data_IF_478489127434
#
_entry.id   IF_478489127434
#
_cell.length_a   1.000
_cell.length_b   1.000
_cell.length_c   1.000
_cell.angle_alpha   90.00
_cell.angle_beta   90.00
_cell.angle_gamma   90.00
#
_symmetry.space_group_name_H-M   'P 1'
#
loop_
_entity.id
_entity.type
_entity.pdbx_description
1 polymer ?
#
# COMPACT_ATOMS: atom_id res chain seq x y z
N UNK A 1 17.37 7.08 -1.40
CA UNK A 1 16.68 6.50 -2.99
C UNK A 1 15.28 5.70 -2.50
N UNK A 2 14.55 5.91 -3.71
CA UNK A 2 13.07 4.59 -3.67
C UNK A 2 13.63 3.36 -2.76
N UNK A 3 14.68 2.56 -3.26
CA UNK A 3 14.83 1.03 -3.09
C UNK A 3 15.52 1.14 -1.41
N UNK A 4 16.20 2.02 -1.14
CA UNK A 4 16.39 2.22 -0.16
C UNK A 4 15.51 2.70 1.06
N UNK A 5 14.58 3.22 0.50
CA UNK A 5 13.23 3.62 1.71
C UNK A 5 12.74 2.15 1.45
N UNK A 6 12.33 1.38 0.76
CA UNK A 6 11.50 0.27 0.59
C UNK A 6 12.35 -0.81 1.86
N UNK A 7 13.63 -0.50 1.38
CA UNK A 7 14.50 -1.50 2.84
C UNK A 7 14.39 -1.22 4.00
N UNK A 8 13.88 -0.02 4.30
CA UNK A 8 14.15 0.75 5.39
C UNK A 8 13.54 -0.04 6.67
N UNK A 9 12.07 0.01 6.26
CA UNK A 9 11.12 -0.29 7.55
C UNK A 9 11.64 -2.06 7.82
N UNK A 10 11.86 -2.68 6.99
CA UNK A 10 12.74 -4.22 7.63
C UNK A 10 13.58 -3.78 8.55
N UNK A 11 14.82 -3.07 8.14
CA UNK A 11 15.84 -2.84 9.10
C UNK A 11 15.56 -2.13 10.52
N UNK A 12 14.18 -0.99 10.48
CA UNK A 12 14.04 -0.52 11.49
C UNK A 12 13.21 -1.09 12.26
N UNK A 13 12.37 -2.40 11.66
CA UNK A 13 11.54 -3.41 12.79
C UNK A 13 12.93 -4.04 13.38
N UNK A 14 14.43 -4.26 12.92
CA UNK A 14 15.14 -5.17 13.09
C UNK A 14 16.06 -4.52 14.19
N UNK A 15 16.08 -3.32 14.05
CA UNK A 15 17.24 -2.67 15.06
C UNK A 15 16.93 -1.65 16.01
N UNK A 16 15.98 -2.68 16.60
CA UNK A 16 15.90 -1.85 17.94
C UNK A 16 16.70 -1.10 18.95
N UNK A 17 17.69 -1.60 18.82
CA UNK A 17 19.05 -1.28 19.55
C UNK A 17 19.35 0.03 19.31
N UNK A 18 18.96 0.76 18.20
CA UNK A 18 19.16 1.83 17.69
C UNK A 18 18.17 2.90 18.34
N UNK A 19 17.12 2.14 19.17
CA UNK A 19 15.82 3.32 19.46
C UNK A 19 16.36 3.88 20.84
N UNK A 20 17.10 2.91 21.50
CA UNK A 20 17.62 3.68 23.08
C UNK A 20 18.12 5.57 22.45
N UNK A 21 18.98 5.03 21.46
CA UNK A 21 19.40 6.40 21.20
C UNK A 21 18.56 7.42 20.41
N UNK A 22 17.93 6.97 19.73
CA UNK A 22 16.92 8.04 19.08
C UNK A 22 15.80 8.67 19.82
N UNK A 23 15.44 7.37 20.78
CA UNK A 23 14.16 7.86 21.40
C UNK A 23 14.41 8.80 22.14
N UNK A 24 15.72 8.99 22.34
CA UNK A 24 15.87 10.39 23.40
C UNK A 24 15.12 11.29 23.05
N UNK A 25 15.65 11.30 21.61
CA UNK A 25 15.49 13.11 21.23
C UNK A 25 14.14 13.02 20.36
N UNK A 26 14.38 12.77 18.99
CA UNK A 26 13.71 13.46 18.02
C UNK A 26 12.73 12.95 17.90
N UNK A 27 13.19 11.63 18.45
CA UNK A 27 12.11 10.80 17.71
C UNK A 27 10.19 11.57 17.90
N UNK A 28 9.83 11.93 18.70
CA UNK A 28 8.65 12.68 18.36
C UNK A 28 8.99 13.31 17.37
N UNK A 29 9.23 13.56 16.65
CA UNK A 29 8.98 14.43 15.35
C UNK A 29 9.48 13.67 14.39
N UNK A 30 10.12 12.53 14.30
CA UNK A 30 10.92 12.27 13.35
C UNK A 30 10.25 10.51 12.74
N UNK A 31 9.53 10.30 13.80
CA UNK A 31 9.35 8.77 12.92
C UNK A 31 7.63 8.54 13.02
N UNK A 32 7.17 7.38 12.26
CA UNK A 32 5.64 7.59 12.36
C UNK A 32 5.36 5.86 12.56
N UNK A 33 4.45 5.55 13.16
CA UNK A 33 4.46 4.12 13.00
C UNK A 33 2.89 3.70 12.34
N UNK A 34 3.56 2.96 12.00
CA UNK A 34 2.03 2.44 10.43
C UNK A 34 2.43 1.02 10.67
N UNK A 35 0.79 0.36 10.57
CA UNK A 35 0.43 -0.69 10.32
C UNK A 35 1.01 -1.50 9.05
N UNK A 36 1.62 -2.48 8.75
CA UNK A 36 2.07 -2.80 7.62
C UNK A 36 1.23 -4.13 6.92
N UNK A 37 0.10 -4.39 6.41
CA UNK A 37 -0.84 -5.30 5.41
C UNK A 37 0.18 -6.36 4.49
N UNK A 38 0.29 -7.23 4.30
CA UNK A 38 0.15 -8.25 3.56
C UNK A 38 -0.71 -8.85 2.88
N UNK A 39 -0.98 -8.30 1.78
CA UNK A 39 -2.44 -8.32 0.63
C UNK A 39 -2.26 -9.67 0.48
N UNK A 40 -0.99 -10.31 0.36
CA UNK A 40 -1.56 -11.95 -0.13
C UNK A 40 -2.25 -12.84 1.14
N UNK A 41 -2.08 -12.15 2.41
CA UNK A 41 -2.93 -13.05 3.63
C UNK A 41 -4.02 -12.77 4.03
N UNK A 42 -4.35 -11.43 3.72
CA UNK A 42 -5.53 -10.58 3.79
C UNK A 42 -6.80 -11.34 2.73
N UNK A 43 -5.96 -11.49 1.94
CA UNK A 43 -7.01 -11.62 0.49
C UNK A 43 -8.39 -12.73 1.01
N UNK A 44 -9.03 -12.42 0.42
CA UNK A 44 -10.40 -13.57 0.59
C UNK A 44 -11.55 -13.90 1.96
N UNK A 45 -10.89 -12.45 2.86
CA UNK A 45 -11.74 -12.68 4.39
C UNK A 45 -12.26 -11.30 4.21
N UNK A 46 -12.70 -10.82 3.10
CA UNK A 46 -13.25 -9.20 3.37
C UNK A 46 -12.40 -7.88 3.30
N UNK A 47 -12.43 -7.55 4.47
CA UNK A 47 -11.68 -6.48 4.57
C UNK A 47 -10.47 -6.59 5.18
N UNK A 48 -9.65 -6.75 4.28
CA UNK A 48 -8.11 -6.78 5.29
C UNK A 48 -7.21 -5.69 5.75
N UNK A 49 -8.06 -5.30 5.55
CA UNK A 49 -7.69 -4.07 7.06
C UNK A 49 -8.39 -4.04 8.24
N UNK A 50 -9.25 -5.56 8.47
CA UNK A 50 -9.99 -5.80 9.80
C UNK A 50 -9.53 -6.87 10.15
N UNK A 51 -7.97 -7.50 9.60
CA UNK A 51 -7.39 -8.62 9.38
C UNK A 51 -6.63 -8.61 10.67
N UNK A 52 -6.19 -9.20 11.58
CA UNK A 52 -5.36 -9.27 12.11
C UNK A 52 -3.74 -9.65 11.73
N UNK A 53 -3.63 -10.00 10.81
CA UNK A 53 -2.54 -10.05 10.24
C UNK A 53 -1.66 -9.02 9.97
N UNK A 54 -0.92 -8.11 10.65
CA UNK A 54 -0.12 -7.18 10.21
C UNK A 54 0.87 -6.83 11.28
N UNK A 55 1.98 -6.41 10.73
CA UNK A 55 2.90 -5.86 12.28
C UNK A 55 2.84 -4.21 11.86
N UNK A 56 3.54 -4.09 12.90
CA UNK A 56 3.75 -2.48 12.82
C UNK A 56 5.30 -2.35 12.75
N UNK A 57 5.56 -0.88 11.88
CA UNK A 57 6.66 -0.53 11.34
C UNK A 57 6.85 0.70 11.70
N UNK A 58 8.13 1.25 12.14
CA UNK A 58 8.68 2.60 12.26
C UNK A 58 9.41 3.09 10.85
N UNK A 59 8.68 4.16 10.82
CA UNK A 59 9.35 5.04 9.08
C UNK A 59 9.82 6.46 9.59
N UNK A 60 10.69 7.43 9.22
CA UNK A 60 10.78 7.88 9.23
C UNK A 60 9.99 9.13 8.67
N UNK A 61 8.73 9.95 9.20
CA UNK A 61 7.58 10.86 8.64
C UNK A 61 8.03 11.49 7.92
N UNK A 62 9.28 12.23 7.17
CA UNK A 62 9.29 12.75 6.06
C UNK A 62 8.97 11.60 5.05
N UNK A 63 9.08 10.38 5.03
CA UNK A 63 8.79 9.19 3.85
C UNK A 63 7.36 8.82 3.62
N UNK A 64 6.87 8.93 5.38
CA UNK A 64 5.21 8.60 5.64
C UNK A 64 4.32 9.71 5.27
N UNK A 65 4.74 10.18 5.08
CA UNK A 65 3.79 11.90 5.01
C UNK A 65 2.30 11.62 4.36
N UNK A 66 1.57 11.57 5.22
CA UNK A 66 0.06 11.79 4.59
C UNK A 66 -0.52 10.16 4.55
N UNK A 67 0.32 9.12 4.59
CA UNK A 67 0.39 7.76 5.51
C UNK A 67 -0.71 7.48 6.72
N UNK A 68 -1.72 6.41 6.51
CA UNK A 68 -2.32 5.76 7.17
C UNK A 68 -1.85 4.41 7.37
N UNK A 69 -1.31 3.85 6.17
CA UNK A 69 -0.87 2.09 6.61
C UNK A 69 -0.13 1.83 5.78
N UNK A 70 0.62 0.66 5.73
CA UNK A 70 1.69 0.58 4.47
C UNK A 70 1.29 -0.97 4.42
N UNK A 71 1.50 -1.37 2.56
CA UNK A 71 0.96 -2.78 2.40
C UNK A 71 2.40 -3.06 1.38
N UNK A 72 2.22 -4.68 1.48
CA UNK A 72 3.65 -5.34 0.80
C UNK A 72 2.93 -5.76 -0.48
N UNK A 73 3.78 -5.22 -1.55
CA UNK A 73 3.27 -5.59 -2.79
C UNK A 73 3.55 -6.66 -3.43
N UNK A 74 2.76 -8.01 -4.05
CA UNK A 74 2.76 -9.02 -4.04
C UNK A 74 3.01 -9.41 -5.72
N UNK A 75 3.87 -9.71 -6.30
CA UNK A 75 4.17 -9.76 -7.97
C UNK A 75 4.54 -8.71 -8.77
N UNK A 76 4.35 -8.93 -10.00
CA UNK A 76 5.32 -7.61 -10.88
C UNK A 76 4.22 -7.12 -11.53
N UNK A 77 2.79 -6.83 -11.58
CA UNK A 77 1.96 -6.59 -11.92
C UNK A 77 2.33 -4.95 -12.00
N UNK A 78 2.98 -4.42 -10.96
CA UNK A 78 3.20 -2.85 -10.63
C UNK A 78 4.20 -2.51 -11.42
N UNK A 79 5.61 -3.37 -12.10
CA UNK A 79 6.87 -2.73 -12.34
C UNK A 79 6.41 -2.24 -13.72
N UNK A 80 7.21 -1.07 -13.81
CA UNK A 80 8.58 -0.64 -13.16
C UNK A 80 8.61 0.06 -11.93
N UNK A 81 7.52 0.29 -11.17
CA UNK A 81 7.05 1.40 -10.34
C UNK A 81 7.21 0.95 -9.31
N UNK A 82 6.69 -0.68 -8.74
CA UNK A 82 6.63 -1.48 -7.34
C UNK A 82 6.78 -2.76 -7.86
N UNK A 83 7.68 -3.26 -7.14
CA UNK A 83 8.57 -4.51 -7.54
C UNK A 83 7.65 -6.04 -6.36
N UNK A 84 7.83 -6.94 -7.03
CA UNK A 84 7.35 -7.82 -5.57
C UNK A 84 7.83 -8.23 -4.22
N UNK A 85 6.89 -7.66 -3.10
CA UNK A 85 7.98 -7.33 -2.02
C UNK A 85 8.25 -6.06 -1.32
N UNK A 86 8.00 -4.54 -2.92
CA UNK A 86 8.26 -3.50 -2.16
C UNK A 86 7.04 -3.18 -1.19
N UNK A 87 7.45 -2.14 0.09
CA UNK A 87 6.06 -1.64 0.72
C UNK A 87 5.65 -0.59 0.25
N UNK A 88 4.94 -0.18 -0.12
CA UNK A 88 4.32 0.97 -0.23
C UNK A 88 3.00 1.88 0.68
N UNK A 89 2.62 3.31 1.02
CA UNK A 89 2.46 3.60 1.60
C UNK A 89 1.19 4.18 1.01
N UNK A 90 -0.11 4.51 2.37
CA UNK A 90 -1.00 4.37 1.30
C UNK A 90 -1.75 5.32 2.32
N UNK A 91 -2.10 6.25 1.37
CA UNK A 91 -3.71 7.38 2.19
C UNK A 91 -4.85 6.46 2.43
N UNK A 92 -5.50 6.79 3.84
CA UNK A 92 -6.67 5.96 3.25
C UNK A 92 -8.07 7.01 3.12
N UNK A 93 -8.81 6.67 1.96
CA UNK A 93 -9.73 6.91 1.29
C UNK A 93 -10.49 6.54 0.18
N UNK A 94 -11.35 6.99 0.31
CA UNK A 94 -13.05 5.86 -0.44
C UNK A 94 -12.84 6.09 -1.89
N UNK A 95 -12.15 7.12 -2.67
CA UNK A 95 -12.67 7.46 -3.70
C UNK A 95 -10.57 7.64 -4.31
N UNK A 96 -10.91 7.91 -5.85
CA UNK A 96 -9.48 8.02 -6.53
C UNK A 96 -10.16 8.39 -7.30
N UNK A 97 -9.11 9.24 -8.12
CA UNK A 97 -9.15 9.55 -9.62
C UNK A 97 -7.97 9.21 -10.55
N UNK A 98 -8.95 9.22 -11.51
CA UNK A 98 -8.22 8.66 -12.82
C UNK A 98 -6.63 8.65 -12.89
N UNK A 99 -5.70 7.34 -13.35
CA UNK A 99 -4.84 7.81 -12.86
C UNK A 99 -4.17 7.46 -11.65
N UNK A 100 -4.40 7.67 -10.16
CA UNK A 100 -3.65 7.93 -9.26
C UNK A 100 -3.54 5.63 -8.74
N UNK A 101 -3.20 5.54 -8.43
CA UNK A 101 -2.59 4.31 -8.01
C UNK A 101 -3.04 3.76 -6.47
N UNK A 102 -4.16 2.58 -6.32
CA UNK A 102 -4.68 2.51 -5.02
C UNK A 102 -4.58 1.31 -4.62
N UNK A 103 -5.22 0.84 -3.61
CA UNK A 103 -5.32 -0.59 -2.89
C UNK A 103 -7.04 -0.35 -3.02
N UNK A 104 -7.27 -1.94 -3.39
CA UNK A 104 -8.43 -2.19 -3.89
C UNK A 104 -8.84 -3.60 -3.40
N UNK A 105 -9.82 -3.95 -2.80
CA UNK A 105 -10.79 -5.29 -2.79
C UNK A 105 -11.78 -5.72 -4.22
N UNK A 106 -11.37 -6.71 -4.39
CA UNK A 106 -12.23 -7.11 -5.74
C UNK A 106 -12.84 -8.38 -5.58
N UNK A 107 -13.86 -8.58 -5.59
CA UNK A 107 -14.56 -10.40 -4.57
C UNK A 107 -13.83 -10.47 -3.74
N UNK A 108 -13.08 -10.43 -2.61
CA UNK A 108 -12.69 -10.42 -1.59
C UNK A 108 -10.51 -10.88 -2.01
N UNK A 109 -10.85 -10.55 -3.27
CA UNK A 109 -8.87 -10.38 -3.25
C UNK A 109 -8.65 -8.73 -3.41
N UNK A 110 -7.34 -8.81 -2.95
CA UNK A 110 -6.77 -7.44 -2.50
C UNK A 110 -5.59 -6.80 -3.63
N UNK A 111 -6.15 -5.92 -4.50
CA UNK A 111 -5.04 -5.31 -5.76
C UNK A 111 -4.07 -3.99 -5.23
N UNK A 112 -3.27 -4.24 -6.01
CA UNK A 112 -2.87 -2.82 -6.27
C UNK A 112 -2.68 -2.20 -7.74
N UNK A 113 -3.51 -1.59 -8.22
CA UNK A 113 -3.38 -1.11 -9.53
C UNK A 113 -3.52 0.40 -9.63
N UNK A 114 -3.67 0.93 -10.72
CA UNK A 114 -4.16 2.01 -11.22
C UNK A 114 -5.83 2.19 -11.42
N UNK A 115 -5.87 3.36 -11.10
CA UNK A 115 -7.77 3.23 -11.24
C UNK A 115 -7.88 4.00 -12.42
N UNK A 116 -9.10 3.08 -13.25
CA UNK A 116 -9.45 4.45 -14.61
C UNK A 116 -11.29 3.98 -14.65
N UNK A 117 -11.52 4.89 -14.49
CA UNK A 117 -13.03 5.56 -14.43
C UNK A 117 -13.50 5.91 -15.80
N UNK A 118 -13.99 5.40 -16.30
CA UNK A 118 -15.11 6.20 -17.91
C UNK A 118 -16.06 6.23 -17.86
N UNK A 119 -16.77 5.93 -16.60
CA UNK A 119 -17.80 7.04 -16.83
C UNK A 119 -19.05 5.37 -16.28
N UNK A 120 -19.17 4.64 -17.39
CA UNK A 120 -19.92 3.56 -17.56
C UNK A 120 -19.23 2.69 -17.17
N UNK A 121 -17.72 2.21 -16.95
CA UNK A 121 -17.20 1.14 -16.47
C UNK A 121 -15.77 1.63 -15.42
N UNK A 122 -15.52 0.69 -14.82
CA UNK A 122 -14.09 1.09 -14.12
C UNK A 122 -12.72 -0.05 -14.06
N UNK A 123 -12.18 0.34 -14.54
CA UNK A 123 -11.15 -0.67 -14.79
C UNK A 123 -9.99 -0.51 -14.11
N UNK A 124 -9.29 -1.43 -13.13
CA UNK A 124 -7.75 -1.94 -12.59
C UNK A 124 -6.71 -1.97 -13.08
N UNK A 125 -5.88 -1.28 -13.64
CA UNK A 125 -4.74 -1.34 -14.60
C UNK A 125 -3.86 -1.85 -14.46
N UNK A 126 -2.97 -2.51 -14.36
CA UNK A 126 -1.15 -2.96 -13.86
C UNK A 126 -0.43 -1.64 -14.84
N UNK A 127 0.55 -1.49 -14.27
CA UNK A 127 1.56 -0.63 -14.65
C UNK A 127 2.17 -1.65 -15.63
N UNK A 128 2.53 -3.01 -15.61
CA UNK A 128 3.02 -4.09 -16.51
C UNK A 128 2.65 -3.78 -17.40
N UNK A 129 2.70 -3.90 -18.76
CA UNK A 129 1.96 -4.09 -19.97
C UNK A 129 1.66 -5.49 -20.01
N UNK A 130 2.34 -6.43 -19.65
CA UNK A 130 1.89 -8.13 -19.94
C UNK A 130 0.52 -7.93 -18.96
N UNK A 131 -0.05 -7.62 -18.14
CA UNK A 131 -1.15 -7.82 -17.83
C UNK A 131 -2.49 -6.79 -18.46
N UNK A 132 -3.52 -7.73 -18.32
CA UNK A 132 -4.93 -7.06 -19.41
C UNK A 132 -5.38 -6.06 -17.81
N UNK A 133 -6.46 -5.43 -18.23
CA UNK A 133 -6.72 -4.72 -17.51
C UNK A 133 -7.76 -5.73 -16.57
N UNK A 134 -8.42 -5.15 -15.40
CA UNK A 134 -9.39 -5.79 -15.08
C UNK A 134 -10.38 -5.57 -15.30
N UNK A 135 -11.95 -5.66 -15.41
CA UNK A 135 -13.11 -4.41 -15.37
C UNK A 135 -13.44 -5.05 -13.89
N UNK A 136 -14.13 -3.67 -14.16
CA UNK A 136 -15.04 -4.13 -12.73
C UNK A 136 -16.56 -3.43 -12.39
N UNK A 137 -17.34 -4.24 -12.28
CA UNK A 137 -18.78 -3.90 -12.44
C UNK A 137 -19.28 -3.59 -11.05
N UNK A 138 -19.25 -2.07 -10.85
CA UNK A 138 -19.91 -1.49 -9.15
C UNK A 138 -20.97 -2.45 -8.82
N UNK A 139 -22.44 -2.71 -9.77
CA UNK A 139 -23.29 -3.07 -9.66
C UNK A 139 -23.28 -5.03 -9.32
N UNK A 140 -22.12 -5.42 -9.40
CA UNK A 140 -22.50 -6.83 -9.66
C UNK A 140 -21.22 -7.30 -8.83
N UNK A 141 -19.94 -6.85 -8.58
CA UNK A 141 -18.55 -7.42 -8.07
C UNK A 141 -19.00 -6.48 -6.76
N UNK A 142 -18.25 -7.31 -5.71
CA UNK A 142 -18.19 -6.79 -4.39
C UNK A 142 -16.74 -5.90 -4.56
N UNK A 143 -16.54 -4.70 -4.48
CA UNK A 143 -15.27 -3.71 -4.78
C UNK A 143 -15.41 -2.81 -3.93
N UNK A 144 -14.61 -2.55 -3.15
CA UNK A 144 -14.27 -1.34 -2.76
C UNK A 144 -12.73 -0.95 -2.73
N UNK A 145 -12.66 0.41 -2.46
CA UNK A 145 -11.69 1.24 -2.37
C UNK A 145 -10.62 1.52 -1.10
N UNK A 146 -10.08 0.95 -1.11
CA UNK A 146 -9.10 0.97 0.90
C UNK A 146 -8.67 2.46 0.85
N UNK A 147 -7.70 2.76 -0.19
CA UNK A 147 -6.69 4.05 -0.17
C UNK A 147 -5.67 4.10 -1.46
N UNK A 148 -5.07 5.32 -1.11
CA UNK A 148 -4.65 5.72 -2.36
C UNK A 148 -3.15 5.34 -1.91
N UNK A 149 -2.01 5.35 -2.83
CA UNK A 149 -1.02 4.68 -2.62
C UNK A 149 -0.19 6.28 -2.83
N UNK A 150 0.51 6.61 -1.97
CA UNK A 150 1.54 8.14 -2.00
C UNK A 150 2.76 7.74 -2.34
N UNK A 151 2.83 8.43 -3.44
CA UNK A 151 4.47 8.00 -4.35
C UNK A 151 5.29 8.83 -3.80
N UNK A 152 6.29 7.96 -3.81
CA UNK A 152 8.02 8.40 -3.32
C UNK A 152 7.89 9.31 -4.26
N UNK A 153 8.77 10.41 -3.05
CA UNK A 153 9.54 11.72 -3.91
C UNK A 153 10.56 11.42 -5.23
#
# INVERSE_FOLDING_TARGET
>A
SYIDLLLYPQSYVKEPHITPYTAASSQKDGIKKLRLYDARVSAGSGDFLDSDYYTTIEVPEEEARGADFAVTVSGDSMEPLFRDRDIVFVHRQETLENGEIGIFSLDNKAYIKKFNNVGFAVFLMSLNPRYLPIPVDPNRDSFRIFGKVCRPR
#
